data_IF_543236879513
#
_entry.id   IF_543236879513
#
_cell.length_a   1.000
_cell.length_b   1.000
_cell.length_c   1.000
_cell.angle_alpha   90.00
_cell.angle_beta   90.00
_cell.angle_gamma   90.00
#
_symmetry.space_group_name_H-M   'P 1'
#
loop_
_entity.id
_entity.type
_entity.pdbx_description
1 polymer ?
#
# COMPACT_ATOMS: atom_id res chain seq x y z
N UNK A 1 5.13 7.85 -0.68
CA UNK A 1 4.91 6.34 -1.04
C UNK A 1 3.67 6.07 -1.28
N UNK A 2 2.40 6.25 -0.19
CA UNK A 2 1.43 6.24 0.44
C UNK A 2 0.36 7.19 -0.73
N UNK A 3 0.74 8.48 -0.69
CA UNK A 3 -0.12 8.51 -1.96
C UNK A 3 -0.30 8.40 -3.22
N UNK A 4 1.59 8.12 -3.99
CA UNK A 4 1.35 7.47 -5.14
C UNK A 4 0.73 6.27 -5.57
N UNK A 5 0.55 5.01 -4.66
CA UNK A 5 -0.35 4.29 -4.76
C UNK A 5 -1.66 4.32 -4.68
N UNK A 6 -2.39 5.52 -3.77
CA UNK A 6 -3.55 5.58 -4.32
C UNK A 6 -4.12 6.73 -5.14
N UNK A 7 -3.21 7.49 -6.07
CA UNK A 7 -3.26 7.98 -7.48
C UNK A 7 -3.51 6.95 -8.22
N UNK A 8 -1.99 5.52 -8.03
CA UNK A 8 -2.36 5.11 -9.43
C UNK A 8 -3.59 4.19 -9.68
N UNK A 9 -4.10 3.76 -8.22
CA UNK A 9 -5.53 2.74 -8.45
C UNK A 9 -6.66 3.80 -8.65
N UNK A 10 -6.71 5.32 -8.32
CA UNK A 10 -7.81 5.81 -8.97
C UNK A 10 -7.94 6.20 -10.28
N UNK A 11 -6.71 6.08 -10.75
CA UNK A 11 -6.54 6.41 -12.60
C UNK A 11 -6.94 5.26 -12.97
N UNK A 12 -6.64 3.95 -12.64
CA UNK A 12 -6.74 2.50 -13.04
C UNK A 12 -8.85 2.40 -13.25
N UNK A 13 -8.86 2.78 -12.05
CA UNK A 13 -10.45 2.72 -11.82
C UNK A 13 -11.23 4.00 -12.83
N UNK A 14 -10.78 5.13 -12.86
CA UNK A 14 -11.52 6.17 -13.74
C UNK A 14 -10.97 5.39 -15.02
N UNK A 15 -10.12 4.47 -15.39
CA UNK A 15 -9.83 4.00 -16.55
C UNK A 15 -11.04 2.95 -17.12
N UNK A 16 -11.49 2.13 -15.84
CA UNK A 16 -12.80 1.45 -15.96
C UNK A 16 -13.61 1.64 -16.09
N UNK A 17 -14.06 3.17 -16.60
CA UNK A 17 -15.47 3.93 -16.72
C UNK A 17 -16.97 3.02 -15.40
N UNK A 18 -16.20 2.81 -14.23
CA UNK A 18 -16.96 2.49 -12.90
C UNK A 18 -16.77 3.18 -12.15
N UNK A 19 -17.04 4.86 -12.45
CA UNK A 19 -17.10 5.62 -10.75
C UNK A 19 -18.07 5.18 -9.87
N UNK A 20 -18.89 4.14 -9.55
CA UNK A 20 -19.92 3.78 -8.84
C UNK A 20 -20.20 2.44 -8.13
N UNK A 21 -19.03 1.71 -9.04
CA UNK A 21 -18.47 0.44 -7.92
C UNK A 21 -17.82 0.47 -6.92
N UNK A 22 -17.64 0.44 -5.88
CA UNK A 22 -16.65 1.35 -5.18
C UNK A 22 -15.14 0.61 -5.03
N UNK A 23 -14.10 1.85 -5.60
CA UNK A 23 -12.96 1.44 -6.07
C UNK A 23 -12.27 0.58 -4.92
N UNK A 24 -12.70 0.89 -3.97
CA UNK A 24 -11.86 0.34 -2.30
C UNK A 24 -12.15 -1.16 -2.49
N UNK A 25 -12.67 -2.22 -3.26
CA UNK A 25 -13.00 -3.45 -3.57
C UNK A 25 -12.00 -4.09 -4.20
N UNK A 26 -11.47 -2.91 -5.16
CA UNK A 26 -10.41 -3.43 -6.71
C UNK A 26 -9.10 -2.60 -5.67
N UNK A 27 -8.91 -1.98 -4.94
CA UNK A 27 -7.97 -0.78 -4.31
C UNK A 27 -7.26 -1.94 -3.47
N UNK A 28 -7.89 -2.53 -2.88
CA UNK A 28 -7.30 -3.16 -0.80
C UNK A 28 -6.91 -4.71 -1.23
N UNK A 29 -7.59 -5.65 -2.28
CA UNK A 29 -6.38 -6.57 -3.18
C UNK A 29 -5.19 -6.42 -3.27
N UNK A 30 -5.15 -5.20 -4.40
CA UNK A 30 -4.30 -4.71 -4.97
C UNK A 30 -2.91 -4.07 -4.67
N UNK A 31 -3.16 -3.23 -3.50
CA UNK A 31 -2.04 -2.68 -2.59
C UNK A 31 -1.71 -3.35 -1.64
N UNK A 32 -2.52 -4.87 -1.40
CA UNK A 32 -1.85 -6.21 -0.70
C UNK A 32 -0.69 -6.81 -1.43
N UNK A 33 -1.26 -6.76 -2.67
CA UNK A 33 -0.44 -7.82 -3.54
C UNK A 33 1.03 -7.01 -4.07
N UNK A 34 0.87 -5.52 -4.10
CA UNK A 34 1.97 -4.65 -4.06
C UNK A 34 2.67 -4.60 -2.93
N UNK A 35 2.15 -4.88 -1.54
CA UNK A 35 2.64 -4.76 -0.44
C UNK A 35 3.43 -6.17 -0.16
N UNK A 36 2.84 -7.35 -0.38
CA UNK A 36 3.75 -8.96 -0.46
C UNK A 36 4.71 -8.88 -2.02
N UNK A 37 4.94 -8.09 -2.90
CA UNK A 37 6.06 -7.80 -4.02
C UNK A 37 7.32 -7.31 -3.89
N UNK A 38 6.83 -6.31 -2.73
CA UNK A 38 8.09 -5.18 -2.83
C UNK A 38 9.10 -5.86 -1.26
N UNK A 39 8.22 -7.06 -0.75
CA UNK A 39 8.70 -7.45 0.92
C UNK A 39 8.55 -6.48 1.36
N UNK A 40 7.45 -6.02 1.78
CA UNK A 40 6.73 -5.06 2.81
C UNK A 40 6.71 -5.65 3.87
N UNK A 41 6.77 -6.73 4.64
CA UNK A 41 6.20 -7.51 5.43
C UNK A 41 8.10 -6.88 6.27
N UNK A 42 8.88 -7.50 5.17
CA UNK A 42 10.53 -7.27 5.78
C UNK A 42 10.81 -6.24 6.53
N UNK A 43 10.26 -5.64 5.27
CA UNK A 43 10.61 -3.74 5.27
C UNK A 43 9.61 -3.10 7.26
N UNK A 44 8.84 -3.90 7.28
CA UNK A 44 8.08 -3.25 8.28
C UNK A 44 8.67 -3.85 9.63
N UNK A 45 8.81 -4.84 9.84
CA UNK A 45 9.52 -5.59 10.70
C UNK A 45 10.97 -4.94 10.87
N UNK A 46 11.83 -4.73 10.13
CA UNK A 46 12.93 -4.30 10.23
C UNK A 46 12.72 -3.34 10.60
N UNK A 47 12.22 -2.25 10.30
CA UNK A 47 11.55 -0.66 10.73
C UNK A 47 11.05 -0.77 12.13
N UNK A 48 10.54 -1.91 12.43
CA UNK A 48 9.95 -1.82 13.84
C UNK A 48 11.67 -2.64 14.97
N UNK A 49 12.21 -3.50 14.16
CA UNK A 49 12.73 -4.25 14.73
C UNK A 49 14.24 -2.51 15.11
N UNK A 50 14.54 -2.00 13.78
CA UNK A 50 15.43 -0.68 14.18
C UNK A 50 14.75 0.21 15.61
N UNK A 51 13.24 0.35 15.21
CA UNK A 51 13.13 1.19 16.29
C UNK A 51 12.60 1.23 18.06
N UNK A 52 12.74 -0.20 17.96
CA UNK A 52 12.55 -0.75 18.95
C UNK A 52 14.00 -1.66 19.90
N UNK A 53 15.32 -0.99 18.73
CA UNK A 53 17.00 -1.30 18.90
C UNK A 53 17.48 -0.07 18.99
N UNK A 54 16.98 1.05 18.68
CA UNK A 54 17.30 2.57 19.38
C UNK A 54 16.16 2.96 20.25
N UNK A 55 17.02 2.55 21.51
CA UNK A 55 16.36 3.37 22.84
C UNK A 55 16.64 4.78 22.91
N UNK A 56 15.77 5.22 23.19
CA UNK A 56 15.28 6.58 23.00
C UNK A 56 16.31 7.29 23.81
N UNK A 57 17.73 7.86 23.36
CA UNK A 57 18.79 8.63 23.85
C UNK A 57 19.74 8.57 23.28
#
# INVERSE_FOLDING_TARGET
>A
PLITIDLIVTTILMAMGMSMVSPTVISVPFKLFLFVTIDGWSRLMHGLVLSYTTPGG
#
